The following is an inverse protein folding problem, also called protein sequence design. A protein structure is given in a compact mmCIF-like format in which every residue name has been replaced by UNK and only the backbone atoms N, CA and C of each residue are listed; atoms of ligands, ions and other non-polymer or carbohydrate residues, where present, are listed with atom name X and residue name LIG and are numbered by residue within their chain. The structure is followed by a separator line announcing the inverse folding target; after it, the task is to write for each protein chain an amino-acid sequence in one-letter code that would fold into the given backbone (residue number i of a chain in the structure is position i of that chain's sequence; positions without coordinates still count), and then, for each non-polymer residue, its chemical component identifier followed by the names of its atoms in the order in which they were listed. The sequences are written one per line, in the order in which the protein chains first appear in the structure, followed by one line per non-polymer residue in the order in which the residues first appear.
data_IF_112584726724
#
_entry.id   IF_112584726724
#
_cell.length_a   1.000
_cell.length_b   1.000
_cell.length_c   1.000
_cell.angle_alpha   90.00
_cell.angle_beta   90.00
_cell.angle_gamma   90.00
#
_symmetry.space_group_name_H-M   'P 1'
#
loop_
_entity.id
_entity.type
_entity.pdbx_description
1 polymer ?
#
# COMPACT_ATOMS: atom_id res chain seq x y z
N UNK A 1 -19.31 13.18 -16.34
CA UNK A 1 -17.78 12.86 -16.16
C UNK A 1 -18.28 11.28 -15.93
N UNK A 2 -18.31 10.06 -16.55
CA UNK A 2 -17.85 8.73 -16.14
C UNK A 2 -16.60 8.99 -15.41
N UNK A 3 -17.08 7.91 -14.12
CA UNK A 3 -16.18 7.81 -13.00
C UNK A 3 -15.06 6.88 -13.71
N UNK A 4 -13.83 6.61 -12.92
CA UNK A 4 -12.78 6.08 -13.50
C UNK A 4 -13.57 4.19 -12.81
N UNK A 5 -14.74 4.18 -12.48
CA UNK A 5 -15.35 3.04 -12.17
C UNK A 5 -16.30 3.03 -13.35
N UNK A 6 -17.13 3.81 -13.70
CA UNK A 6 -17.92 3.31 -14.67
C UNK A 6 -16.76 3.21 -16.07
N UNK A 7 -16.08 3.82 -16.19
CA UNK A 7 -15.16 3.26 -17.67
C UNK A 7 -14.55 1.89 -17.52
N UNK A 8 -14.07 1.32 -16.29
CA UNK A 8 -13.89 0.13 -16.12
C UNK A 8 -14.83 -1.10 -16.42
N UNK A 9 -15.77 -0.66 -15.36
CA UNK A 9 -17.27 -1.32 -16.04
C UNK A 9 -17.59 -1.36 -17.16
N UNK A 10 -17.70 0.11 -17.67
CA UNK A 10 -18.38 -0.27 -19.75
C UNK A 10 -17.30 -0.80 -20.43
N UNK A 11 -15.86 -0.78 -19.78
CA UNK A 11 -14.70 -1.80 -20.94
C UNK A 11 -14.68 -2.67 -20.52
N UNK A 12 -15.27 -3.56 -19.61
CA UNK A 12 -15.04 -4.77 -18.94
C UNK A 12 -13.50 -4.88 -18.39
N UNK A 13 -13.19 -4.24 -18.06
CA UNK A 13 -11.53 -4.24 -18.08
C UNK A 13 -11.16 -4.85 -16.50
N UNK A 14 -11.78 -5.60 -15.65
CA UNK A 14 -12.43 -5.97 -14.72
C UNK A 14 -12.12 -7.54 -14.08
N UNK A 15 -12.34 -8.15 -15.32
CA UNK A 15 -12.35 -9.83 -15.53
C UNK A 15 -11.41 -10.27 -14.86
N UNK A 16 -11.28 -11.12 -13.93
CA UNK A 16 -10.23 -12.43 -13.50
C UNK A 16 -9.44 -12.65 -14.90
N UNK A 17 -7.84 -12.78 -14.46
CA UNK A 17 -6.98 -13.05 -15.67
C UNK A 17 -7.48 -14.95 -15.35
N UNK A 18 -7.87 -15.87 -16.64
CA UNK A 18 -8.82 -16.69 -16.35
C UNK A 18 -9.42 -17.43 -17.74
N UNK A 19 -10.15 -16.81 -18.59
CA UNK A 19 -11.41 -17.02 -19.58
C UNK A 19 -11.23 -16.56 -20.44
N UNK A 20 -9.95 -17.23 -21.87
CA UNK A 20 -10.08 -16.39 -23.17
C UNK A 20 -10.82 -17.34 -23.92
N UNK A 21 -11.97 -16.57 -24.04
CA UNK A 21 -13.24 -17.71 -24.87
C UNK A 21 -14.03 -16.83 -25.41
N UNK A 22 -14.07 -15.85 -25.65
CA UNK A 22 -14.67 -14.78 -26.71
C UNK A 22 -14.46 -13.79 -27.65
N UNK A 23 -13.97 -13.71 -28.25
CA UNK A 23 -13.66 -12.56 -29.52
C UNK A 23 -13.16 -11.29 -29.43
N UNK A 24 -12.90 -11.44 -28.63
CA UNK A 24 -11.88 -9.96 -28.19
C UNK A 24 -10.38 -9.54 -29.30
N UNK A 25 -10.68 -8.89 -30.13
CA UNK A 25 -9.45 -8.08 -31.11
C UNK A 25 -8.76 -7.44 -30.21
N UNK A 26 -7.66 -7.84 -30.14
CA UNK A 26 -6.52 -7.22 -29.55
C UNK A 26 -5.83 -6.12 -30.07
N UNK A 27 -5.68 -5.51 -29.33
CA UNK A 27 -4.59 -3.51 -29.66
C UNK A 27 -3.81 -3.59 -30.94
N UNK A 28 -2.99 -5.20 -30.43
CA UNK A 28 -2.31 -5.47 -31.70
C UNK A 28 -3.19 -5.78 -33.49
N UNK A 29 -4.22 -6.01 -33.21
CA UNK A 29 -4.52 -6.73 -34.29
C UNK A 29 -5.84 -5.15 -35.11
N UNK A 30 -5.10 -4.19 -34.45
CA UNK A 30 -5.99 -2.61 -35.10
C UNK A 30 -4.90 -1.97 -35.64
N UNK A 31 -3.46 -2.39 -35.60
CA UNK A 31 -2.07 -1.36 -35.89
C UNK A 31 -1.46 -1.98 -37.44
N UNK A 32 -1.50 -3.38 -37.55
CA UNK A 32 -0.76 -3.71 -38.32
C UNK A 32 -1.46 -4.65 -39.37
N UNK A 33 -2.21 -4.65 -40.61
CA UNK A 33 -2.03 -5.85 -41.58
C UNK A 33 -1.12 -5.53 -42.84
N UNK A 34 -0.49 -6.57 -43.03
CA UNK A 34 0.73 -6.76 -43.87
C UNK A 34 1.91 -6.87 -43.90
N UNK A 35 2.92 -7.66 -43.63
CA UNK A 35 3.66 -8.37 -44.75
C UNK A 35 4.98 -9.15 -43.73
N UNK A 36 5.14 -10.19 -44.49
CA UNK A 36 5.81 -11.46 -44.79
C UNK A 36 7.69 -11.33 -43.84
N UNK A 37 7.38 -12.14 -43.25
CA UNK A 37 8.33 -13.38 -43.09
C UNK A 37 10.40 -12.65 -43.76
N UNK A 38 10.67 -12.41 -42.48
CA UNK A 38 12.44 -13.28 -42.46
C UNK A 38 12.87 -13.15 -40.96
N UNK A 39 13.57 -13.62 -41.03
CA UNK A 39 15.04 -14.53 -39.90
C UNK A 39 15.93 -13.98 -40.52
N UNK A 40 16.77 -13.20 -39.14
CA UNK A 40 18.13 -13.23 -38.84
C UNK A 40 18.58 -12.80 -37.57
N UNK A 41 18.80 -13.99 -36.51
CA UNK A 41 19.70 -13.13 -35.21
C UNK A 41 20.77 -12.45 -35.54
N UNK A 42 21.20 -11.46 -34.34
CA UNK A 42 22.80 -10.79 -34.26
C UNK A 42 22.74 -10.18 -33.06
N UNK A 43 22.78 -10.65 -31.60
CA UNK A 43 24.26 -10.30 -30.78
C UNK A 43 23.81 -8.74 -30.32
N UNK A 44 24.05 -9.29 -28.50
CA UNK A 44 23.99 -8.27 -27.66
C UNK A 44 25.49 -7.29 -28.05
N UNK A 45 25.65 -6.50 -28.80
CA UNK A 45 27.00 -5.61 -28.72
C UNK A 45 26.57 -4.57 -27.01
N UNK A 46 27.19 -4.34 -26.03
CA UNK A 46 26.73 -3.53 -24.77
C UNK A 46 28.06 -2.48 -25.18
N UNK A 47 27.36 -1.60 -25.98
CA UNK A 47 27.94 -0.48 -26.14
C UNK A 47 28.19 0.96 -24.61
N UNK A 48 29.41 0.82 -24.80
CA UNK A 48 30.01 1.58 -23.31
C UNK A 48 29.77 3.40 -24.03
N UNK A 49 29.24 4.40 -22.84
CA UNK A 49 28.48 6.17 -22.86
C UNK A 49 29.96 6.26 -23.61
N UNK A 50 30.17 7.05 -24.72
CA UNK A 50 30.87 7.69 -24.96
C UNK A 50 31.56 8.73 -24.41
N UNK A 51 32.83 8.98 -24.20
CA UNK A 51 33.47 10.16 -23.57
C UNK A 51 32.54 11.67 -23.84
N UNK A 52 32.52 12.46 -23.44
CA UNK A 52 31.63 13.64 -23.38
C UNK A 52 30.28 13.57 -23.37
N UNK A 53 29.73 12.58 -23.18
CA UNK A 53 28.13 12.60 -23.67
C UNK A 53 27.54 12.39 -22.23
N UNK A 54 26.70 13.77 -21.48
CA UNK A 54 26.44 13.61 -20.72
C UNK A 54 25.41 12.62 -19.93
N UNK A 55 25.67 12.02 -18.70
CA UNK A 55 24.33 10.64 -18.29
C UNK A 55 22.80 10.72 -18.57
N UNK A 56 22.67 11.56 -18.62
CA UNK A 56 20.48 11.62 -18.60
C UNK A 56 20.96 11.77 -20.47
N UNK A 57 21.82 12.45 -21.25
CA UNK A 57 21.30 12.46 -22.85
C UNK A 57 22.03 10.96 -23.04
N UNK A 58 22.96 10.19 -22.65
CA UNK A 58 22.99 8.62 -23.18
C UNK A 58 21.71 8.11 -23.00
N UNK A 59 21.07 8.24 -21.23
CA UNK A 59 19.67 7.28 -21.15
C UNK A 59 18.95 8.01 -22.21
N UNK A 60 18.18 9.16 -22.00
CA UNK A 60 17.34 9.81 -23.16
C UNK A 60 17.20 8.79 -24.74
N UNK A 61 18.61 9.11 -25.05
CA UNK A 61 18.73 8.34 -26.38
C UNK A 61 19.00 6.48 -26.65
N UNK A 62 19.33 5.89 -25.69
CA UNK A 62 19.32 4.54 -25.59
C UNK A 62 18.31 4.10 -24.41
N UNK A 63 17.79 4.01 -23.47
CA UNK A 63 17.29 3.41 -22.31
C UNK A 63 15.64 4.08 -22.80
N UNK A 64 15.06 5.41 -23.26
CA UNK A 64 13.80 5.22 -23.88
C UNK A 64 12.99 4.52 -24.68
N UNK A 65 13.59 3.47 -25.33
CA UNK A 65 12.49 2.39 -25.88
C UNK A 65 12.94 1.30 -25.38
N UNK A 66 12.64 1.15 -23.77
CA UNK A 66 12.49 0.15 -23.14
C UNK A 66 10.96 0.98 -22.41
N UNK A 67 10.91 2.29 -22.32
CA UNK A 67 9.84 2.82 -21.26
C UNK A 67 8.22 3.15 -22.35
N UNK A 68 7.34 2.66 -21.42
CA UNK A 68 6.06 2.97 -22.28
C UNK A 68 5.56 4.14 -22.55
N UNK A 69 5.63 4.72 -23.72
CA UNK A 69 5.22 6.31 -24.39
C UNK A 69 4.23 6.59 -23.33
N UNK A 70 4.41 8.03 -22.88
CA UNK A 70 3.48 8.57 -22.26
C UNK A 70 1.80 9.26 -22.24
N UNK A 71 0.94 9.06 -21.55
CA UNK A 71 -0.15 9.03 -22.09
C UNK A 71 -1.01 9.59 -22.78
N UNK A 72 0.24 11.03 -22.59
CA UNK A 72 -0.23 12.44 -23.48
C UNK A 72 0.28 12.62 -24.65
N UNK A 73 -0.39 12.85 -25.16
CA UNK A 73 0.51 13.30 -26.83
C UNK A 73 0.75 14.61 -26.27
N UNK A 74 2.81 14.28 -26.06
CA UNK A 74 3.43 15.75 -26.18
C UNK A 74 3.54 16.01 -27.90
N UNK A 75 2.72 17.15 -28.42
CA UNK A 75 2.75 17.36 -30.06
C UNK A 75 4.42 18.12 -29.74
N UNK A 76 5.73 17.42 -29.44
CA UNK A 76 6.77 18.22 -29.66
C UNK A 76 7.90 16.85 -30.38
N UNK A 77 7.20 15.82 -30.88
CA UNK A 77 8.32 14.86 -31.22
C UNK A 77 9.23 14.61 -32.55
N UNK A 78 8.42 15.59 -33.35
CA UNK A 78 8.99 15.57 -34.56
C UNK A 78 9.07 16.94 -35.23
N UNK A 79 10.75 17.14 -35.20
CA UNK A 79 11.25 18.53 -34.89
C UNK A 79 10.13 18.99 -36.54
N UNK A 80 10.31 20.89 -36.75
CA UNK A 80 10.07 21.38 -37.69
C UNK A 80 11.29 21.21 -38.93
N UNK A 81 12.08 20.41 -38.73
CA UNK A 81 12.75 20.33 -40.00
C UNK A 81 12.81 18.82 -40.38
N UNK A 82 11.59 18.49 -41.46
CA UNK A 82 12.00 17.65 -41.88
C UNK A 82 12.28 18.04 -43.46
N UNK A 83 13.55 17.54 -43.58
CA UNK A 83 13.99 17.75 -44.99
C UNK A 83 12.69 17.65 -46.35
N UNK A 84 13.04 18.52 -46.76
CA UNK A 84 12.73 19.30 -47.96
C UNK A 84 11.31 18.58 -48.12
N UNK A 85 10.21 18.77 -48.17
CA UNK A 85 8.97 17.94 -48.70
C UNK A 85 9.06 17.32 -49.96
N UNK A 86 9.33 15.90 -49.91
CA UNK A 86 9.37 15.47 -50.92
C UNK A 86 7.74 15.79 -51.77
N UNK A 87 7.77 17.00 -52.22
CA UNK A 87 6.38 16.99 -52.96
C UNK A 87 6.49 16.27 -54.54
N UNK A 88 7.32 15.16 -54.99
CA UNK A 88 7.08 14.37 -55.91
C UNK A 88 5.97 14.33 -56.36
N UNK A 89 5.66 14.83 -58.05
CA UNK A 89 4.44 15.13 -58.58
C UNK A 89 3.65 13.70 -58.54
N UNK A 90 3.07 12.91 -57.55
CA UNK A 90 2.44 11.78 -57.77
C UNK A 90 1.16 12.14 -57.52
N UNK A 91 -0.13 11.92 -58.48
CA UNK A 91 -1.05 12.20 -58.46
C UNK A 91 -1.75 12.20 -57.78
N UNK A 92 -2.48 13.33 -56.87
CA UNK A 92 -3.44 13.20 -55.95
C UNK A 92 -4.33 12.22 -55.89
N UNK A 93 -4.61 11.67 -54.44
CA UNK A 93 -5.55 10.53 -54.39
C UNK A 93 -6.97 11.53 -54.46
N UNK A 94 -7.62 10.83 -55.54
CA UNK A 94 -9.04 11.43 -55.59
C UNK A 94 -9.84 11.42 -54.37
N UNK A 95 -10.53 11.81 -53.82
CA UNK A 95 -11.66 12.12 -52.72
C UNK A 95 -13.10 12.13 -53.40
N UNK A 96 -13.99 11.57 -53.16
CA UNK A 96 -15.64 11.77 -53.53
C UNK A 96 -16.14 12.26 -51.97
N UNK A 97 -17.12 12.52 -52.15
CA UNK A 97 -18.37 12.72 -51.14
C UNK A 97 -19.21 11.62 -51.41
N UNK A 98 -19.01 10.80 -50.57
CA UNK A 98 -19.77 9.54 -50.92
C UNK A 98 -21.25 9.35 -50.10
N UNK A 99 -22.20 8.52 -50.41
CA UNK A 99 -23.12 8.36 -49.19
C UNK A 99 -22.52 6.50 -48.76
N UNK A 100 -22.86 6.26 -47.52
CA UNK A 100 -22.26 5.52 -46.94
C UNK A 100 -23.66 5.12 -45.56
N UNK A 101 -24.08 4.14 -45.49
CA UNK A 101 -24.66 3.56 -44.56
C UNK A 101 -23.87 3.20 -43.41
N UNK A 102 -23.90 3.35 -42.05
CA UNK A 102 -23.54 2.63 -40.77
C UNK A 102 -24.30 1.34 -40.16
N UNK A 103 -23.47 0.04 -40.92
CA UNK A 103 -24.17 -1.42 -40.22
C UNK A 103 -24.35 -1.32 -38.86
N UNK A 104 -23.64 -0.78 -38.41
CA UNK A 104 -24.19 -0.63 -36.56
C UNK A 104 -25.75 0.19 -36.37
N UNK A 105 -26.62 0.70 -37.21
CA UNK A 105 -27.39 1.43 -36.88
C UNK A 105 -28.58 0.12 -37.69
N UNK A 106 -29.92 0.44 -36.93
CA UNK A 106 -30.77 -0.28 -37.17
C UNK A 106 -32.12 0.49 -38.44
N UNK A 107 -31.80 1.69 -38.43
CA UNK A 107 -32.58 2.96 -39.28
C UNK A 107 -32.24 3.22 -40.95
N UNK A 108 -31.07 2.50 -41.00
CA UNK A 108 -31.10 2.48 -42.39
C UNK A 108 -30.48 4.22 -42.99
N UNK A 109 -30.28 4.71 -42.27
CA UNK A 109 -30.09 6.19 -41.86
C UNK A 109 -28.87 6.46 -42.92
N UNK A 110 -28.81 6.92 -44.08
CA UNK A 110 -27.68 7.25 -45.10
C UNK A 110 -26.87 8.42 -44.82
N UNK A 111 -25.57 8.48 -44.21
CA UNK A 111 -24.72 9.50 -44.16
C UNK A 111 -23.78 9.74 -45.45
N UNK A 112 -23.35 10.83 -45.17
CA UNK A 112 -21.94 11.02 -46.52
C UNK A 112 -20.76 11.42 -45.84
N UNK A 113 -20.01 11.30 -45.94
CA UNK A 113 -18.34 11.93 -45.73
C UNK A 113 -16.99 11.06 -47.31
N UNK A 114 -15.83 11.87 -47.11
CA UNK A 114 -15.45 12.34 -47.95
C UNK A 114 -14.47 11.25 -47.42
N UNK A 115 -14.34 9.92 -49.08
CA UNK A 115 -13.81 8.59 -48.83
C UNK A 115 -13.08 8.72 -50.28
N UNK A 116 -11.79 7.68 -50.27
CA UNK A 116 -10.71 7.83 -51.25
C UNK A 116 -11.84 7.02 -52.35
N UNK A 117 -11.50 7.76 -53.59
CA UNK A 117 -12.20 6.38 -54.71
C UNK A 117 -12.03 5.04 -54.65
N UNK A 118 -10.92 4.72 -54.47
CA UNK A 118 -10.80 3.10 -54.00
C UNK A 118 -11.00 3.00 -53.12
N UNK A 119 -11.85 3.40 -51.94
CA UNK A 119 -12.63 2.76 -50.82
C UNK A 119 -14.36 2.61 -51.07
N UNK A 120 -14.68 2.78 -52.21
CA UNK A 120 -15.92 2.84 -52.84
C UNK A 120 -16.37 1.71 -52.74
N UNK A 121 -17.38 0.96 -52.01
CA UNK A 121 -18.37 -0.30 -51.81
C UNK A 121 -18.29 -0.78 -50.47
N UNK A 122 -16.59 -0.15 -49.80
CA UNK A 122 -16.08 -0.70 -48.77
C UNK A 122 -17.32 -0.53 -47.38
N UNK A 123 -17.77 -1.12 -46.20
CA UNK A 123 -18.40 -0.70 -45.05
C UNK A 123 -17.85 0.20 -44.09
N UNK A 124 -18.64 0.73 -43.56
CA UNK A 124 -17.90 1.93 -42.66
C UNK A 124 -16.84 1.31 -41.55
N UNK A 125 -15.64 1.68 -41.51
CA UNK A 125 -14.59 0.86 -40.85
C UNK A 125 -14.96 1.31 -39.37
N UNK A 126 -15.65 1.74 -38.96
CA UNK A 126 -15.92 2.35 -37.47
C UNK A 126 -17.20 0.65 -37.01
N UNK A 127 -17.58 0.58 -37.86
CA UNK A 127 -18.91 0.11 -37.31
C UNK A 127 -18.97 -1.64 -36.43
N UNK A 128 -17.40 -1.88 -36.96
CA UNK A 128 -16.61 -3.06 -35.63
C UNK A 128 -16.86 -2.71 -34.35
N UNK A 129 -16.45 -1.17 -34.13
CA UNK A 129 -16.43 -0.79 -32.55
C UNK A 129 -17.90 -0.55 -32.27
N UNK A 130 -18.89 -0.76 -32.78
CA UNK A 130 -20.33 -0.61 -31.93
C UNK A 130 -20.17 -1.97 -31.46
N UNK A 131 -20.11 -1.45 -29.96
CA UNK A 131 -19.75 -2.37 -29.02
C UNK A 131 -21.48 -2.01 -27.86
N UNK A 132 -22.14 -3.15 -27.73
CA UNK A 132 -23.60 -2.52 -26.90
C UNK A 132 -23.50 -3.36 -26.15
N UNK A 133 -23.78 -2.42 -24.38
CA UNK A 133 -23.86 -2.98 -23.38
C UNK A 133 -24.82 -3.77 -22.86
N UNK A 134 -24.53 -4.99 -22.65
CA UNK A 134 -25.61 -6.05 -22.03
C UNK A 134 -25.94 -6.01 -20.85
N UNK A 135 -27.87 -5.36 -20.76
CA UNK A 135 -28.54 -5.05 -19.38
C UNK A 135 -29.01 -6.65 -19.50
N UNK A 136 -28.90 -6.67 -18.31
CA UNK A 136 -29.99 -8.23 -17.78
C UNK A 136 -31.28 -7.81 -18.32
N UNK A 137 -31.92 -9.27 -18.28
CA UNK A 137 -33.68 -9.14 -18.41
C UNK A 137 -34.24 -10.03 -17.50
N UNK A 138 -34.98 -9.64 -16.55
CA UNK A 138 -35.52 -10.50 -15.38
C UNK A 138 -36.99 -10.95 -15.95
N UNK A 139 -37.53 -11.92 -15.69
CA UNK A 139 -38.66 -12.22 -15.54
C UNK A 139 -39.78 -11.78 -14.54
N UNK A 140 -41.11 -11.70 -14.70
CA UNK A 140 -41.71 -11.29 -13.98
C UNK A 140 -41.99 -12.37 -12.56
N UNK A 141 -41.74 -13.34 -12.44
CA UNK A 141 -41.28 -14.26 -11.62
C UNK A 141 -40.38 -14.06 -10.74
N UNK A 142 -39.25 -13.46 -11.51
CA UNK A 142 -38.02 -13.27 -10.69
C UNK A 142 -37.75 -11.76 -10.29
N UNK A 143 -38.38 -10.57 -10.46
CA UNK A 143 -38.75 -9.79 -9.96
C UNK A 143 -40.06 -10.20 -8.67
N UNK A 144 -40.58 -10.51 -8.81
CA UNK A 144 -41.46 -11.13 -7.65
C UNK A 144 -40.95 -11.27 -6.38
N UNK A 145 -40.17 -12.61 -6.76
CA UNK A 145 -39.66 -13.11 -5.58
C UNK A 145 -37.97 -12.43 -5.09
N UNK A 146 -37.36 -12.17 -5.86
CA UNK A 146 -36.18 -11.25 -5.53
C UNK A 146 -35.94 -9.71 -5.65
N UNK A 147 -37.05 -9.20 -6.45
CA UNK A 147 -36.19 -7.91 -6.91
C UNK A 147 -37.27 -6.96 -5.87
N UNK A 148 -38.37 -7.06 -5.49
CA UNK A 148 -39.05 -6.27 -4.74
C UNK A 148 -38.20 -5.43 -3.84
N UNK A 149 -39.04 -4.39 -3.57
CA UNK A 149 -38.24 -2.99 -2.56
C UNK A 149 -39.58 -1.85 -2.51
N UNK A 150 -39.92 -1.48 -1.30
CA UNK A 150 -40.95 -0.99 -0.87
C UNK A 150 -41.16 0.47 -1.33
N UNK A 151 -39.04 1.14 -1.96
CA UNK A 151 -39.11 2.22 -2.63
C UNK A 151 -39.36 2.48 -3.97
N UNK A 152 -39.84 1.23 -4.72
CA UNK A 152 -39.52 0.90 -6.53
C UNK A 152 -40.97 -0.06 -6.49
N UNK A 153 -41.44 1.17 -7.63
CA UNK A 153 -42.73 -0.15 -8.09
C UNK A 153 -41.72 -1.10 -9.41
N UNK A 154 -42.51 -1.82 -9.50
CA UNK A 154 -42.19 -2.86 -10.63
C UNK A 154 -42.11 -1.73 -12.13
N UNK A 155 -43.33 -0.61 -12.41
CA UNK A 155 -43.26 -0.05 -13.39
C UNK A 155 -41.58 1.08 -13.46
N UNK A 156 -41.95 1.37 -12.01
CA UNK A 156 -40.76 2.37 -12.41
C UNK A 156 -39.14 1.33 -12.59
N UNK A 157 -38.94 0.38 -11.78
CA UNK A 157 -38.16 -0.45 -12.44
C UNK A 157 -37.71 -0.47 -13.92
N UNK A 158 -39.31 -1.64 -14.22
CA UNK A 158 -39.00 -1.94 -15.87
C UNK A 158 -38.93 -0.41 -16.75
N UNK A 159 -39.00 0.54 -15.90
CA UNK A 159 -38.63 1.75 -16.78
C UNK A 159 -37.22 1.85 -16.66
N UNK A 160 -36.82 1.96 -15.80
CA UNK A 160 -34.95 2.14 -15.48
C UNK A 160 -34.12 0.96 -16.28
N UNK A 161 -34.74 0.26 -16.78
CA UNK A 161 -34.04 -0.72 -17.41
C UNK A 161 -34.50 -0.70 -18.91
N UNK A 162 -35.61 0.06 -19.19
CA UNK A 162 -35.91 0.37 -20.74
C UNK A 162 -34.89 1.70 -21.22
N UNK A 163 -34.30 2.25 -20.26
CA UNK A 163 -33.53 3.61 -20.61
C UNK A 163 -32.44 3.13 -20.71
N UNK A 164 -31.71 2.05 -19.46
CA UNK A 164 -30.80 1.78 -19.04
C UNK A 164 -30.00 1.14 -20.50
N UNK A 165 -31.05 0.41 -21.39
CA UNK A 165 -30.53 -0.32 -22.93
C UNK A 165 -30.95 0.65 -23.41
N UNK A 166 -32.05 1.78 -23.77
CA UNK A 166 -31.58 2.63 -24.45
C UNK A 166 -30.36 3.87 -25.14
N UNK A 167 -29.97 3.93 -23.92
CA UNK A 167 -28.54 4.75 -23.71
C UNK A 167 -28.08 4.12 -22.93
N UNK A 168 -27.12 2.87 -23.37
CA UNK A 168 -26.14 2.30 -23.04
C UNK A 168 -25.52 2.67 -21.37
N UNK A 169 -26.51 2.43 -20.15
CA UNK A 169 -26.06 2.50 -19.17
C UNK A 169 -25.55 3.92 -18.53
N UNK A 170 -25.67 5.17 -19.81
CA UNK A 170 -25.47 6.11 -19.34
C UNK A 170 -25.78 6.78 -18.50
N UNK A 171 -25.90 6.66 -17.35
CA UNK A 171 -26.89 7.09 -15.95
C UNK A 171 -26.84 8.76 -15.90
N UNK A 172 -26.19 9.36 -16.22
CA UNK A 172 -26.69 11.11 -16.58
C UNK A 172 -27.66 11.57 -17.81
N UNK A 173 -27.80 10.57 -18.98
CA UNK A 173 -28.68 10.72 -19.35
C UNK A 173 -29.87 10.04 -19.47
N UNK A 174 -29.95 8.63 -18.37
CA UNK A 174 -31.10 8.16 -17.92
C UNK A 174 -31.47 9.21 -17.10
N UNK A 175 -31.24 9.61 -16.51
CA UNK A 175 -31.56 10.62 -15.15
C UNK A 175 -31.79 12.14 -15.74
N UNK A 176 -31.73 12.43 -16.59
CA UNK A 176 -31.97 13.70 -17.52
C UNK A 176 -34.09 12.79 -18.11
N UNK A 177 -33.75 11.96 -18.74
CA UNK A 177 -34.54 11.35 -19.12
C UNK A 177 -35.88 10.95 -18.99
N UNK A 178 -35.97 10.90 -17.57
CA UNK A 178 -36.19 10.17 -16.38
C UNK A 178 -37.62 10.45 -16.73
N UNK A 179 -38.30 10.03 -16.14
CA UNK A 179 -39.93 10.18 -16.15
C UNK A 179 -40.62 10.51 -14.72
N UNK A 180 -40.19 11.92 -14.53
CA UNK A 180 -40.28 12.78 -13.10
C UNK A 180 -41.95 12.98 -13.26
N UNK A 181 -42.86 12.71 -14.39
CA UNK A 181 -44.65 13.02 -13.82
C UNK A 181 -45.13 11.85 -13.69
N UNK A 182 -44.53 10.15 -14.02
CA UNK A 182 -45.16 9.40 -13.11
C UNK A 182 -44.32 9.17 -12.05
N UNK A 183 -43.05 9.13 -11.49
CA UNK A 183 -42.13 8.41 -10.69
C UNK A 183 -41.48 9.65 -10.03
N UNK A 184 -41.17 9.34 -8.88
CA UNK A 184 -40.44 10.73 -8.08
C UNK A 184 -38.93 11.22 -8.33
N UNK A 185 -38.59 12.27 -7.70
CA UNK A 185 -37.00 12.65 -8.15
C UNK A 185 -36.06 11.61 -8.10
N UNK A 186 -35.43 11.48 -8.40
CA UNK A 186 -33.95 10.19 -8.10
C UNK A 186 -32.62 10.75 -8.10
N UNK A 187 -32.01 10.71 -7.39
CA UNK A 187 -30.10 11.31 -7.86
C UNK A 187 -29.67 10.09 -8.65
N UNK A 188 -28.61 10.17 -9.65
CA UNK A 188 -28.27 9.22 -10.29
C UNK A 188 -27.50 8.06 -9.56
N UNK A 189 -27.36 8.55 -8.61
CA UNK A 189 -26.62 7.84 -7.43
C UNK A 189 -28.24 6.69 -7.05
N UNK A 190 -29.01 6.99 -6.84
CA UNK A 190 -30.32 5.84 -6.30
C UNK A 190 -30.65 5.55 -7.55
N UNK A 191 -30.66 5.91 -8.72
CA UNK A 191 -30.55 5.17 -9.89
C UNK A 191 -29.65 4.14 -10.59
N UNK A 192 -28.46 4.18 -10.09
CA UNK A 192 -27.04 3.17 -9.86
C UNK A 192 -27.53 2.26 -9.09
N UNK A 193 -27.45 2.68 -7.82
CA UNK A 193 -27.74 1.72 -6.75
C UNK A 193 -28.92 0.83 -6.93
N UNK A 194 -30.26 0.81 -7.64
CA UNK A 194 -31.45 0.17 -7.89
C UNK A 194 -30.58 -0.72 -8.73
N UNK A 195 -30.28 -0.10 -9.89
CA UNK A 195 -30.03 -1.18 -11.16
C UNK A 195 -28.81 -2.07 -10.86
N UNK A 196 -27.42 -1.73 -10.04
CA UNK A 196 -26.40 -2.91 -9.41
C UNK A 196 -27.25 -3.64 -8.95
N UNK A 197 -27.84 -3.43 -7.74
CA UNK A 197 -28.34 -3.97 -6.79
C UNK A 197 -29.49 -5.33 -7.38
N UNK A 198 -30.09 -4.42 -8.42
CA UNK A 198 -30.77 -6.04 -9.23
C UNK A 198 -29.54 -6.55 -10.34
N UNK A 199 -28.68 -6.19 -10.44
CA UNK A 199 -27.57 -7.27 -11.31
C UNK A 199 -26.83 -7.72 -10.26
N UNK A 200 -26.78 -7.71 -9.27
CA UNK A 200 -25.94 -8.09 -8.27
C UNK A 200 -27.38 -9.32 -7.62
N UNK A 201 -28.25 -8.98 -7.50
CA UNK A 201 -29.25 -9.77 -6.65
C UNK A 201 -29.74 -11.29 -8.16
N UNK A 202 -29.49 -10.65 -9.26
CA UNK A 202 -30.05 -11.42 -10.54
C UNK A 202 -28.35 -12.59 -11.04
N UNK A 203 -27.55 -11.77 -10.56
CA UNK A 203 -26.28 -13.26 -10.69
C UNK A 203 -25.95 -13.96 -9.75
N UNK A 204 -26.46 -13.54 -8.09
CA UNK A 204 -26.98 -14.60 -7.10
C UNK A 204 -27.61 -15.79 -7.21
N UNK A 205 -28.96 -15.41 -8.16
CA UNK A 205 -30.08 -16.19 -8.06
C UNK A 205 -29.77 -17.02 -9.35
N UNK A 206 -29.30 -16.91 -10.08
CA UNK A 206 -28.76 -17.86 -11.67
C UNK A 206 -27.57 -18.44 -11.71
N UNK A 207 -26.58 -18.14 -10.02
CA UNK A 207 -25.26 -18.90 -10.06
C UNK A 207 -25.76 -20.51 -9.58
N UNK A 208 -25.20 -21.10 -10.45
CA UNK A 208 -24.92 -22.63 -9.33
C UNK A 208 -24.33 -22.55 -8.14
N UNK A 209 -25.01 -23.08 -7.13
CA UNK A 209 -25.10 -23.19 -5.67
C UNK A 209 -23.57 -23.82 -5.81
N UNK A 210 -22.53 -23.06 -4.62
CA UNK A 210 -21.10 -23.38 -4.58
C UNK A 210 -20.44 -22.34 -5.39
N UNK A 211 -20.76 -21.57 -6.45
CA UNK A 211 -20.20 -20.69 -7.58
C UNK A 211 -19.62 -19.50 -6.57
N UNK A 212 -18.50 -19.42 -6.14
CA UNK A 212 -18.10 -17.94 -5.15
C UNK A 212 -17.92 -16.46 -6.54
N UNK A 213 -19.12 -15.90 -6.68
CA UNK A 213 -19.06 -14.57 -7.79
C UNK A 213 -18.46 -13.30 -6.61
N UNK A 214 -17.65 -12.82 -7.06
CA UNK A 214 -16.74 -11.66 -6.70
C UNK A 214 -17.74 -10.47 -7.61
N UNK A 215 -19.24 -10.65 -6.88
CA UNK A 215 -19.91 -9.53 -7.42
C UNK A 215 -19.64 -7.81 -7.21
N UNK A 216 -19.26 -6.91 -8.01
CA UNK A 216 -19.09 -5.37 -7.55
C UNK A 216 -20.20 -5.06 -6.56
N UNK A 217 -19.84 -4.40 -5.67
CA UNK A 217 -21.03 -3.63 -4.89
C UNK A 217 -21.20 -1.87 -5.19
N UNK A 218 -22.32 -1.51 -5.21
CA UNK A 218 -22.15 -0.30 -5.72
C UNK A 218 -22.45 0.03 -4.19
N UNK A 219 -21.42 1.21 -3.82
CA UNK A 219 -21.72 2.18 -2.77
C UNK A 219 -22.34 3.37 -3.29
N UNK A 220 -23.63 3.68 -3.25
CA UNK A 220 -24.12 4.78 -3.47
C UNK A 220 -23.71 5.98 -2.32
N UNK A 221 -23.61 5.83 -1.13
CA UNK A 221 -22.93 6.75 -0.07
C UNK A 221 -21.88 6.97 -0.04
N UNK A 222 -20.72 6.27 -0.76
CA UNK A 222 -19.34 6.82 -0.96
C UNK A 222 -20.20 7.49 -2.79
N UNK A 223 -20.42 7.22 -3.31
CA UNK A 223 -20.51 7.86 -4.38
C UNK A 223 -20.76 9.34 -4.11
N UNK A 224 -21.90 9.27 -3.29
CA UNK A 224 -22.78 10.54 -2.97
C UNK A 224 -21.32 11.90 -2.06
N UNK A 225 -20.70 11.21 -1.05
CA UNK A 225 -20.01 11.63 -0.51
C UNK A 225 -18.57 12.33 -1.77
N UNK A 226 -18.39 11.54 -2.51
CA UNK A 226 -17.54 11.46 -3.70
C UNK A 226 -17.98 12.88 -4.61
N UNK A 227 -19.04 12.84 -4.87
CA UNK A 227 -19.57 13.82 -5.96
C UNK A 227 -19.48 15.36 -4.83
N UNK A 228 -20.14 15.33 -3.87
CA UNK A 228 -20.03 16.83 -2.48
C UNK A 228 -18.98 17.11 -3.17
N UNK A 229 -17.31 16.35 -2.26
CA UNK A 229 -16.67 16.83 -2.63
C UNK A 229 -15.69 17.45 -3.94
N UNK A 230 -15.93 16.48 -4.65
CA UNK A 230 -15.86 17.00 -6.40
C UNK A 230 -16.65 18.94 -6.83
N UNK A 231 -17.63 18.54 -6.15
CA UNK A 231 -18.93 19.95 -6.11
C UNK A 231 -17.97 21.06 -5.16
N UNK A 232 -17.69 20.72 -4.60
CA UNK A 232 -16.88 21.29 -3.53
C UNK A 232 -15.88 22.40 -3.94
N UNK A 233 -14.99 21.36 -4.58
CA UNK A 233 -13.60 21.94 -4.96
C UNK A 233 -14.46 22.68 -6.79
N UNK A 234 -15.33 22.32 -7.23
CA UNK A 234 -15.40 22.81 -8.19
C UNK A 234 -16.31 24.38 -8.36
N UNK A 235 -16.92 24.53 -7.27
CA UNK A 235 -17.51 25.85 -6.69
C UNK A 235 -16.74 26.90 -5.90
N UNK A 236 -14.86 26.07 -5.63
CA UNK A 236 -14.23 26.83 -4.78
C UNK A 236 -14.08 28.45 -5.33
N UNK A 237 -14.00 29.04 -4.77
CA UNK A 237 -14.08 30.87 -5.26
C UNK A 237 -12.08 30.99 -5.37
N UNK A 238 -11.89 31.91 -6.42
CA UNK A 238 -10.17 32.70 -6.07
C UNK A 238 -9.67 32.91 -4.89
N UNK A 239 -10.92 33.83 -3.89
CA UNK A 239 -10.60 34.26 -2.84
C UNK A 239 -10.15 32.73 -1.75
N UNK A 240 -10.97 31.98 -1.52
CA UNK A 240 -11.13 30.51 -0.98
C UNK A 240 -9.71 29.99 -1.65
N UNK A 241 -8.98 29.61 -2.79
CA UNK A 241 -7.96 29.36 -3.37
C UNK A 241 -6.44 30.15 -2.57
N UNK A 242 -6.61 31.48 -2.67
CA UNK A 242 -5.49 32.33 -2.13
C UNK A 242 -5.65 32.38 -0.40
N UNK A 243 -6.62 32.21 0.17
CA UNK A 243 -6.60 31.86 1.31
C UNK A 243 -6.02 30.21 2.06
N UNK A 244 -6.25 29.78 1.07
CA UNK A 244 -6.00 28.15 1.21
C UNK A 244 -4.04 27.97 1.35
N UNK A 245 -4.21 28.76 0.37
CA UNK A 245 -2.60 29.31 -0.16
C UNK A 245 -1.54 29.83 0.93
N UNK A 246 -2.50 30.18 1.42
CA UNK A 246 -1.74 31.58 2.05
C UNK A 246 -1.92 30.53 3.67
N UNK A 247 -3.01 30.11 4.00
CA UNK A 247 -2.90 28.94 5.01
C UNK A 247 -1.71 27.91 5.03
N UNK A 248 -1.76 27.14 3.45
CA UNK A 248 -0.40 26.08 3.56
C UNK A 248 0.98 26.95 3.28
N UNK A 249 1.17 27.55 3.25
CA UNK A 249 2.29 29.08 3.43
C UNK A 249 2.74 29.12 4.83
N UNK A 250 1.35 29.39 5.70
CA UNK A 250 1.68 29.87 7.32
C UNK A 250 2.17 28.39 8.02
N UNK A 251 1.33 27.40 7.50
CA UNK A 251 1.48 26.25 8.17
C UNK A 251 2.86 25.50 8.11
N UNK A 252 3.44 26.11 6.90
CA UNK A 252 5.10 25.42 6.47
C UNK A 252 5.69 26.38 7.30
N UNK A 253 6.02 27.89 7.38
CA UNK A 253 6.20 28.51 8.58
C UNK A 253 6.59 28.12 10.10
N UNK A 254 5.26 27.55 10.45
CA UNK A 254 5.03 26.46 11.28
C UNK A 254 5.58 25.86 12.09
N UNK A 255 5.92 25.07 11.04
CA UNK A 255 6.57 23.62 11.07
C UNK A 255 7.99 23.45 11.07
N UNK A 256 8.50 24.46 9.99
CA UNK A 256 9.60 24.73 10.18
C UNK A 256 10.64 25.26 11.39
N UNK A 257 9.79 26.50 12.08
CA UNK A 257 10.08 27.21 13.60
C UNK A 257 9.81 26.11 14.35
N UNK A 258 8.66 24.86 14.38
CA UNK A 258 8.69 23.66 15.35
C UNK A 258 9.83 22.84 15.59
N UNK A 259 10.42 22.49 14.12
CA UNK A 259 11.20 21.61 13.59
C UNK A 259 12.88 22.79 13.92
N UNK A 260 12.73 23.60 13.86
CA UNK A 260 14.06 24.36 14.38
C UNK A 260 14.41 24.55 15.93
N UNK A 261 13.20 24.86 16.65
CA UNK A 261 12.47 24.53 18.44
C UNK A 261 13.17 23.45 18.75
N UNK A 262 12.84 22.31 17.75
CA UNK A 262 12.99 20.83 18.34
C UNK A 262 14.57 20.46 17.97
N UNK A 263 15.04 21.05 17.03
CA UNK A 263 16.20 21.09 16.84
C UNK A 263 17.20 21.35 17.97
N UNK A 264 16.91 22.39 17.87
CA UNK A 264 17.91 23.85 19.70
C UNK A 264 17.59 22.77 20.77
N UNK A 265 16.82 22.61 21.17
CA UNK A 265 16.17 21.98 22.31
C UNK A 265 17.30 20.45 22.36
N UNK A 266 17.56 19.40 21.18
CA UNK A 266 17.91 18.38 21.00
C UNK A 266 19.38 18.72 21.42
N UNK A 267 19.79 19.65 20.95
CA UNK A 267 21.26 20.39 20.49
C UNK A 267 21.69 20.91 22.11
N UNK A 268 20.94 21.69 22.99
CA UNK A 268 21.08 21.98 24.42
C UNK A 268 20.46 21.03 25.27
N UNK A 269 19.88 19.96 25.38
CA UNK A 269 19.86 18.71 25.92
C UNK A 269 21.55 18.05 25.89
N UNK A 270 21.75 17.56 24.85
CA UNK A 270 23.01 17.15 23.89
C UNK A 270 24.49 17.70 24.62
N UNK A 271 24.46 19.25 24.95
CA UNK A 271 25.12 19.86 25.76
C UNK A 271 25.22 20.17 27.16
N UNK A 272 24.11 20.07 27.69
CA UNK A 272 23.88 19.70 29.38
C UNK A 272 24.59 18.13 29.53
N UNK A 273 24.09 16.97 28.43
CA UNK A 273 24.84 15.70 28.84
C UNK A 273 26.17 15.83 28.70
N UNK A 274 26.58 16.84 27.40
CA UNK A 274 28.10 17.02 27.43
C UNK A 274 28.89 17.10 28.79
N UNK A 275 28.48 17.75 29.58
CA UNK A 275 28.99 19.13 29.90
C UNK A 275 29.02 18.13 31.78
N UNK A 276 27.63 17.70 31.75
CA UNK A 276 27.38 16.20 33.07
C UNK A 276 28.34 15.57 32.93
N UNK A 277 28.70 14.77 31.84
CA UNK A 277 29.69 13.89 31.68
C UNK A 277 31.10 14.62 31.90
N UNK A 278 31.49 15.18 31.34
CA UNK A 278 32.72 15.89 31.80
C UNK A 278 32.75 16.42 33.04
N UNK A 279 31.92 17.04 33.94
CA UNK A 279 32.14 17.05 35.09
C UNK A 279 32.13 15.82 36.22
N UNK A 280 31.44 14.83 35.75
CA UNK A 280 31.49 13.59 35.97
C UNK A 280 32.87 13.16 36.31
N UNK A 281 33.68 12.91 34.83
CA UNK A 281 35.16 12.74 34.50
C UNK A 281 36.19 13.51 35.50
N UNK A 282 35.79 14.65 35.82
CA UNK A 282 36.76 15.32 36.57
C UNK A 282 36.63 15.10 38.19
N UNK A 283 35.82 14.87 38.70
CA UNK A 283 35.05 14.34 40.13
C UNK A 283 35.51 13.10 40.20
N UNK A 284 35.77 12.18 39.31
CA UNK A 284 36.30 10.73 39.85
C UNK A 284 38.13 10.84 39.47
N UNK A 285 38.54 11.61 38.86
CA UNK A 285 39.79 12.04 38.93
C UNK A 285 40.35 12.54 40.53
N UNK A 286 39.40 12.88 40.65
CA UNK A 286 39.82 13.88 42.75
C UNK A 286 39.68 12.63 43.55
N UNK A 287 39.56 11.83 43.35
CA UNK A 287 39.22 10.45 44.03
C UNK A 287 39.88 9.21 43.48
N UNK A 288 41.34 9.41 44.15
CA UNK A 288 42.52 7.79 44.29
C UNK A 288 42.02 6.97 45.18
N UNK A 289 42.12 6.21 45.25
CA UNK A 289 41.23 5.18 46.13
C UNK A 289 41.59 4.75 47.72
N UNK A 290 40.84 4.45 48.29
CA UNK A 290 41.15 3.97 50.07
C UNK A 290 40.44 2.49 49.51
N UNK A 291 41.09 1.13 49.33
CA UNK A 291 40.26 0.21 49.15
C UNK A 291 38.97 0.31 50.20
N UNK A 292 37.55 -0.67 50.16
CA UNK A 292 36.68 -1.05 50.92
C UNK A 292 35.50 -1.96 50.51
N UNK A 293 35.66 -2.51 49.44
CA UNK A 293 34.76 -3.93 49.22
C UNK A 293 33.16 -3.91 48.28
N UNK A 294 32.76 -4.46 47.37
CA UNK A 294 31.69 -3.84 46.29
C UNK A 294 30.45 -4.26 47.23
N UNK A 295 29.97 -3.08 47.34
CA UNK A 295 28.34 -3.34 47.35
C UNK A 295 27.49 -2.94 46.03
N UNK A 296 27.01 -4.74 45.42
CA UNK A 296 26.00 -4.07 44.00
C UNK A 296 25.14 -3.58 44.87
N UNK A 297 24.96 -2.13 44.27
CA UNK A 297 23.50 -1.28 44.27
C UNK A 297 22.82 -1.29 42.79
N UNK A 298 22.10 -1.84 42.49
CA UNK A 298 21.06 -1.70 41.12
C UNK A 298 20.61 -0.25 41.07
N UNK A 299 20.79 0.62 40.31
CA UNK A 299 20.18 1.98 40.22
C UNK A 299 19.84 1.14 39.21
N UNK A 300 18.57 0.82 38.66
CA UNK A 300 17.72 0.42 37.72
C UNK A 300 17.10 2.04 37.18
N UNK A 301 17.57 2.56 36.11
CA UNK A 301 17.15 3.72 35.67
C UNK A 301 15.86 2.72 34.75
N UNK A 302 14.60 3.58 34.85
CA UNK A 302 13.84 2.76 33.68
C UNK A 302 14.16 3.56 32.13
N UNK A 303 14.84 2.89 31.36
CA UNK A 303 14.96 3.27 29.78
C UNK A 303 14.03 2.64 29.33
N UNK A 304 12.84 3.83 29.50
CA UNK A 304 11.68 4.03 28.17
C UNK A 304 12.71 3.28 27.03
N UNK A 305 12.18 2.21 26.14
CA UNK A 305 12.91 1.99 24.86
C UNK A 305 12.25 2.99 24.03
N UNK A 306 13.08 3.91 23.44
CA UNK A 306 13.24 4.70 23.11
C UNK A 306 12.79 4.16 21.38
N UNK A 307 12.08 3.56 21.45
CA UNK A 307 11.42 3.56 19.68
C UNK A 307 12.69 2.36 19.04
N UNK A 308 12.13 1.31 19.30
CA UNK A 308 12.44 -0.06 18.23
C UNK A 308 11.42 -0.04 17.01
N UNK A 309 11.04 1.38 16.74
CA UNK A 309 10.15 1.61 15.51
C UNK A 309 10.97 1.25 14.04
N UNK A 310 10.04 0.74 13.33
CA UNK A 310 11.20 0.50 11.64
C UNK A 310 10.94 1.97 11.18
N UNK A 311 12.30 2.83 11.23
CA UNK A 311 12.41 3.99 10.58
C UNK A 311 11.70 3.45 9.28
N UNK A 312 10.94 3.90 8.64
CA UNK A 312 10.38 3.71 7.11
C UNK A 312 10.84 4.82 6.34
N UNK A 313 11.86 4.65 4.88
CA UNK A 313 12.04 6.23 3.86
C UNK A 313 11.35 6.94 3.93
N UNK A 314 11.50 8.58 4.76
CA UNK A 314 10.43 9.27 4.02
C UNK A 314 11.37 9.99 2.85
N UNK A 315 10.53 9.93 1.70
CA UNK A 315 10.63 10.40 0.70
C UNK A 315 11.01 11.75 0.35
N UNK A 316 11.75 12.17 0.60
CA UNK A 316 11.80 14.37 0.78
C UNK A 316 12.51 14.62 -0.11
N UNK A 317 12.91 13.63 -1.62
CA UNK A 317 12.96 14.37 -2.60
C UNK A 317 11.99 14.39 -3.43
N UNK A 318 12.16 15.98 -4.42
CA UNK A 318 11.15 16.58 -5.05
C UNK A 318 10.80 15.19 -6.55
N UNK A 319 9.83 14.98 -6.32
CA UNK A 319 9.62 14.08 -7.53
C UNK A 319 7.85 13.42 -6.85
N UNK A 320 7.66 12.11 -8.12
CA UNK A 320 6.79 11.33 -8.04
C UNK A 320 6.89 9.93 -7.65
N UNK A 321 6.11 9.72 -6.25
CA UNK A 321 6.56 8.57 -5.77
C UNK A 321 5.78 7.88 -5.53
N UNK A 322 5.68 5.92 -5.94
CA UNK A 322 4.82 5.76 -5.67
C UNK A 322 4.38 5.02 -4.37
N UNK A 323 3.27 5.35 -3.98
CA UNK A 323 3.02 5.07 -2.61
C UNK A 323 3.33 3.91 -1.87
N UNK A 324 3.00 2.63 -2.95
CA UNK A 324 3.86 1.29 -2.59
C UNK A 324 5.24 1.22 -2.06
N UNK A 325 5.96 2.47 -2.83
CA UNK A 325 7.47 2.43 -2.17
C UNK A 325 7.78 2.93 -0.63
N UNK A 326 6.38 3.73 0.03
CA UNK A 326 6.41 4.08 1.08
C UNK A 326 6.37 2.75 1.61
N UNK A 327 5.50 1.43 1.51
CA UNK A 327 5.49 0.13 2.33
C UNK A 327 6.62 -0.69 2.26
N UNK A 328 7.95 -0.26 1.67
CA UNK A 328 8.96 -1.12 1.25
C UNK A 328 10.09 -1.23 2.82
N UNK A 329 10.21 -2.11 3.88
CA UNK A 329 10.73 -2.74 4.82
C UNK A 329 12.42 -2.03 4.28
N UNK A 330 12.93 -1.10 5.26
CA UNK A 330 14.18 -1.19 4.89
C UNK A 330 15.20 -1.92 4.79
N UNK A 331 16.29 -1.74 4.66
CA UNK A 331 17.65 -2.89 4.47
C UNK A 331 17.94 -3.30 6.12
N UNK A 332 17.43 -2.22 7.19
CA UNK A 332 17.90 -2.16 8.83
C UNK A 332 17.40 -3.22 8.83
N UNK A 333 15.74 -3.72 8.84
CA UNK A 333 15.10 -4.92 9.07
C UNK A 333 15.98 -6.22 8.74
N UNK A 334 16.36 -6.85 9.42
CA UNK A 334 17.21 -8.41 9.40
C UNK A 334 16.46 -9.38 8.63
N UNK A 335 16.49 -9.53 7.87
CA UNK A 335 15.58 -11.12 7.32
C UNK A 335 14.83 -11.98 8.06
N UNK A 336 15.75 -12.03 9.58
CA UNK A 336 14.84 -13.04 10.51
C UNK A 336 13.85 -12.52 11.06
N UNK A 337 13.60 -11.15 11.10
CA UNK A 337 13.05 -9.87 11.45
C UNK A 337 11.53 -9.71 10.48
N UNK A 338 12.04 -10.11 8.90
CA UNK A 338 11.16 -9.55 7.87
C UNK A 338 9.81 -11.25 8.11
N UNK A 339 10.94 -12.23 8.33
CA UNK A 339 10.21 -13.55 8.35
C UNK A 339 9.69 -13.59 9.24
N UNK A 340 9.91 -13.27 10.52
CA UNK A 340 8.93 -13.33 11.65
C UNK A 340 7.76 -12.50 11.58
N UNK A 341 8.24 -11.14 11.43
CA UNK A 341 6.88 -10.64 10.67
C UNK A 341 6.04 -10.69 9.85
N UNK A 342 6.14 -11.44 8.91
CA UNK A 342 5.60 -11.89 7.75
C UNK A 342 4.73 -13.50 8.60
N UNK A 343 5.20 -13.73 8.85
CA UNK A 343 4.33 -14.74 10.01
C UNK A 343 3.72 -14.30 11.18
N UNK A 344 3.41 -13.30 11.68
CA UNK A 344 2.74 -12.49 12.30
C UNK A 344 1.89 -11.81 11.81
N UNK A 345 1.73 -11.61 10.48
CA UNK A 345 1.12 -10.97 9.47
C UNK A 345 0.17 -11.81 9.03
N UNK A 346 0.59 -12.72 8.58
CA UNK A 346 -0.73 -14.34 8.43
C UNK A 346 -1.13 -14.70 9.89
N UNK A 347 -1.22 -15.19 11.01
CA UNK A 347 -1.64 -14.94 11.93
C UNK A 347 -2.55 -14.26 12.52
N UNK A 348 -2.45 -13.15 11.93
CA UNK A 348 -3.34 -12.01 12.31
C UNK A 348 -4.72 -11.72 11.08
N UNK A 349 -4.29 -12.54 10.05
CA UNK A 349 -5.37 -12.72 9.10
C UNK A 349 -4.97 -10.84 8.25
N UNK A 350 -3.86 -10.68 8.13
CA UNK A 350 -3.71 -9.44 7.61
C UNK A 350 -2.92 -9.45 6.06
N UNK A 351 -3.42 -9.03 4.86
CA UNK A 351 -2.50 -8.98 4.25
C UNK A 351 -1.47 -9.12 3.85
N UNK A 352 -0.17 -9.76 2.91
CA UNK A 352 0.94 -9.40 3.10
C UNK A 352 1.37 -7.78 2.00
N UNK A 353 0.81 -7.73 1.52
CA UNK A 353 0.20 -6.81 0.08
C UNK A 353 -0.89 -6.05 -0.08
N UNK A 354 -1.21 -5.29 0.87
CA UNK A 354 -2.44 -4.79 0.85
C UNK A 354 -2.55 -3.28 -0.16
N UNK A 355 -3.51 -2.95 -0.59
CA UNK A 355 -3.54 -1.86 -1.62
C UNK A 355 -2.92 -0.74 -1.02
N UNK A 356 -2.25 0.08 -2.00
CA UNK A 356 -1.54 1.17 -1.32
C UNK A 356 -2.07 2.57 -1.13
N UNK A 357 -3.00 2.59 -0.82
CA UNK A 357 -3.77 3.78 -0.22
C UNK A 357 -3.18 4.80 0.89
N UNK A 358 -3.18 5.87 1.26
CA UNK A 358 -2.62 6.79 2.26
C UNK A 358 -2.56 6.35 3.56
N UNK A 359 -3.43 6.06 3.97
CA UNK A 359 -4.33 5.63 5.35
C UNK A 359 -3.77 4.34 5.82
N UNK A 360 -3.53 3.22 4.96
CA UNK A 360 -3.16 1.70 4.51
C UNK A 360 -2.02 1.92 4.74
N UNK A 361 -1.12 2.43 3.82
CA UNK A 361 -0.01 2.30 3.88
C UNK A 361 0.90 2.96 5.06
N UNK A 362 -0.20 4.18 6.12
CA UNK A 362 0.55 4.50 7.65
C UNK A 362 0.04 3.41 8.75
N UNK A 363 -0.85 2.95 8.25
CA UNK A 363 -1.48 1.91 9.44
C UNK A 363 -0.38 0.92 9.40
N UNK A 364 -0.35 0.03 8.38
CA UNK A 364 0.35 -0.75 7.90
C UNK A 364 1.90 -0.76 8.36
N UNK A 365 2.15 0.42 7.79
CA UNK A 365 3.46 1.31 8.45
C UNK A 365 3.84 0.70 9.88
N UNK A 366 2.39 1.47 10.69
CA UNK A 366 2.39 1.46 11.75
C UNK A 366 2.69 0.19 12.70
N UNK A 367 1.76 -0.67 12.20
CA UNK A 367 0.99 -2.07 12.71
C UNK A 367 2.65 -2.97 12.80
N UNK A 368 3.15 -2.77 11.74
CA UNK A 368 4.53 -3.56 11.22
C UNK A 368 5.60 -3.07 12.49
N UNK A 369 5.93 -1.68 12.29
CA UNK A 369 6.92 -1.34 13.30
C UNK A 369 6.51 -2.09 15.06
N UNK A 370 5.34 -2.06 15.05
CA UNK A 370 4.69 -2.08 16.68
C UNK A 370 4.52 -3.98 16.33
N UNK A 371 4.66 -4.75 15.69
CA UNK A 371 5.01 -6.38 15.55
C UNK A 371 6.26 -6.67 15.50
N UNK A 372 7.59 -5.38 14.97
CA UNK A 372 8.95 -5.52 15.45
C UNK A 372 8.75 -5.03 16.68
N UNK A 373 9.02 -4.63 17.21
CA UNK A 373 8.83 -4.07 18.46
C UNK A 373 8.30 -5.35 19.84
N UNK A 374 7.12 -6.12 19.29
CA UNK A 374 6.70 -7.03 20.57
C UNK A 374 7.51 -8.36 20.13
N UNK A 375 8.23 -8.30 18.40
CA UNK A 375 9.35 -9.31 18.75
C UNK A 375 10.89 -9.41 19.28
N UNK A 376 10.81 -7.64 19.56
CA UNK A 376 12.07 -7.99 20.15
C UNK A 376 11.90 -7.79 21.66
N UNK A 377 10.43 -7.78 22.43
CA UNK A 377 10.36 -7.66 23.45
C UNK A 377 10.25 -9.36 23.86
N UNK A 378 9.49 -9.88 23.20
CA UNK A 378 9.36 -11.38 23.20
C UNK A 378 11.38 -11.92 23.13
N UNK A 379 12.01 -11.93 22.53
CA UNK A 379 12.74 -12.27 22.48
C UNK A 379 13.99 -11.58 23.93
N UNK A 380 14.02 -10.43 24.47
CA UNK A 380 13.95 -9.75 25.58
C UNK A 380 13.56 -10.64 27.09
N UNK A 381 12.22 -10.87 26.60
CA UNK A 381 11.37 -11.58 28.31
C UNK A 381 12.11 -13.03 28.01
N UNK A 382 12.24 -13.64 26.73
CA UNK A 382 12.77 -15.22 26.72
C UNK A 382 14.09 -14.93 27.22
N UNK A 383 15.02 -14.05 27.01
CA UNK A 383 16.48 -14.05 27.42
C UNK A 383 16.27 -13.63 28.89
N UNK A 384 15.55 -12.81 29.56
CA UNK A 384 15.23 -12.95 30.95
C UNK A 384 14.97 -14.04 31.82
N UNK A 385 13.68 -14.76 31.22
CA UNK A 385 13.32 -16.13 31.58
C UNK A 385 14.59 -16.84 31.35
N UNK A 386 15.58 -17.68 30.23
CA UNK A 386 16.88 -18.24 30.42
C UNK A 386 18.12 -17.61 31.49
N UNK A 387 17.33 -16.38 31.91
CA UNK A 387 19.03 -16.33 32.62
C UNK A 387 18.36 -16.59 34.48
N UNK A 388 17.24 -16.30 34.20
CA UNK A 388 16.09 -16.48 35.83
C UNK A 388 16.23 -17.53 36.09
N UNK A 389 16.22 -19.32 34.65
CA UNK A 389 16.37 -20.52 34.96
C UNK A 389 17.78 -20.61 35.17
N UNK A 390 18.82 -20.11 34.57
CA UNK A 390 20.37 -20.12 34.88
C UNK A 390 20.32 -19.70 36.24
N UNK A 391 20.16 -18.61 36.49
CA UNK A 391 20.20 -18.42 38.83
C UNK A 391 19.65 -19.44 39.46
N UNK A 392 18.65 -19.70 39.35
CA UNK A 392 17.54 -20.91 40.00
C UNK A 392 18.56 -21.91 40.01
N UNK A 393 18.86 -22.59 38.47
CA UNK A 393 20.08 -24.31 38.73
C UNK A 393 21.48 -23.48 39.37
N UNK A 394 21.51 -22.40 39.23
CA UNK A 394 22.66 -22.12 40.05
C UNK A 394 22.70 -21.69 41.66
N UNK A 395 21.57 -21.06 42.58
CA UNK A 395 20.95 -21.25 43.44
C UNK A 395 20.99 -22.16 44.15
N UNK A 396 20.14 -23.70 43.02
CA UNK A 396 19.91 -25.27 43.79
C UNK A 396 21.79 -25.57 43.87
N UNK A 397 22.01 -25.57 43.04
CA UNK A 397 23.46 -26.13 43.10
C UNK A 397 24.37 -25.83 44.45
N UNK A 398 24.23 -24.24 44.76
CA UNK A 398 25.00 -23.73 45.79
C UNK A 398 24.48 -24.16 47.18
N UNK A 399 23.26 -24.79 46.79
CA UNK A 399 21.97 -25.01 47.84
C UNK A 399 22.74 -26.59 48.37
N UNK A 400 22.78 -27.65 47.12
CA UNK A 400 23.26 -29.04 47.22
C UNK A 400 24.38 -28.70 47.52
N UNK A 401 25.86 -27.83 47.42
CA UNK A 401 26.89 -27.48 48.12
C UNK A 401 27.19 -27.43 49.17
N UNK A 402 25.90 -27.26 50.28
CA UNK A 402 26.08 -26.87 51.16
C UNK A 402 26.97 -25.06 51.62
N UNK A 403 27.11 -24.77 50.64
CA UNK A 403 27.61 -23.13 51.18
C UNK A 403 26.93 -22.38 51.60
N UNK A 404 25.13 -22.18 51.17
CA UNK A 404 24.74 -21.52 52.03
C UNK A 404 23.93 -22.31 53.12
N UNK A 405 24.32 -21.72 54.00
CA UNK A 405 23.62 -22.00 55.53
C UNK A 405 22.97 -22.05 55.79
N UNK A 406 22.03 -23.16 56.25
CA UNK A 406 21.05 -23.57 56.74
C UNK A 406 20.58 -22.59 57.76
N UNK A 407 19.46 -22.19 58.16
CA UNK A 407 19.03 -21.36 59.23
C UNK A 407 19.17 -22.38 60.53
N UNK A 408 20.17 -22.68 61.10
CA UNK A 408 20.33 -23.45 61.99
C UNK A 408 18.79 -22.71 63.64
N UNK A 409 17.68 -23.90 63.13
CA UNK A 409 16.74 -23.76 64.53
C UNK A 409 17.26 -24.77 65.52
N UNK A 410 18.08 -24.23 66.40
CA UNK A 410 17.90 -24.87 67.91
C UNK A 410 18.14 -23.82 69.45
N UNK A 411 16.54 -23.79 69.84
CA UNK A 411 16.83 -24.52 71.31
C UNK A 411 17.86 -23.47 71.98
N UNK A 412 16.57 -22.82 73.12
CA UNK A 412 15.93 -23.12 74.17
C UNK A 412 14.82 -21.88 74.98
N UNK A 413 14.49 -21.83 75.60
CA UNK A 413 13.72 -21.26 77.02
C UNK A 413 12.18 -21.31 76.89
N UNK A 414 11.37 -21.93 77.56
CA UNK A 414 10.11 -22.22 77.88
C UNK A 414 9.22 -21.10 79.16
N UNK A 415 8.35 -20.84 78.65
CA UNK A 415 7.06 -20.43 79.48
C UNK A 415 5.82 -21.02 79.27
N UNK A 416 5.04 -21.42 79.35
CA UNK A 416 3.95 -22.22 79.05
C UNK A 416 2.68 -21.49 79.35
N UNK A 417 1.34 -21.66 78.70
CA UNK A 417 -0.09 -21.73 79.29
C UNK A 417 -0.73 -20.60 79.25
N UNK A 418 -1.80 -20.87 77.89
CA UNK A 418 -3.07 -21.35 78.17
C UNK A 418 -4.12 -20.71 77.01
N UNK A 419 -4.72 -22.35 76.95
CA UNK A 419 -5.98 -22.02 76.71
C UNK A 419 -6.64 -21.65 74.94
N UNK A 420 -7.21 -22.25 73.82
CA UNK A 420 -8.11 -22.97 73.45
C UNK A 420 -8.64 -22.07 72.69
N UNK A 421 -9.82 -22.59 71.78
CA UNK A 421 -9.69 -22.29 69.93
C UNK A 421 -10.84 -21.94 69.59
N UNK A 422 -11.39 -22.86 67.94
CA UNK A 422 -12.81 -22.55 67.33
C UNK A 422 -13.19 -21.47 66.72
N UNK A 423 -13.68 -21.09 65.61
CA UNK A 423 -14.40 -22.04 64.12
C UNK A 423 -14.06 -21.42 62.96
N UNK A 424 -13.26 -22.01 62.00
CA UNK A 424 -13.52 -22.84 60.65
C UNK A 424 -14.77 -22.37 59.96
N UNK A 425 -14.72 -21.93 58.16
CA UNK A 425 -14.97 -22.82 57.12
C UNK A 425 -14.36 -22.00 56.30
N UNK A 426 -13.98 -23.06 54.75
CA UNK A 426 -14.40 -23.10 53.65
C UNK A 426 -14.38 -22.61 52.38
N UNK A 427 -14.08 -23.04 51.81
CA UNK A 427 -13.42 -23.89 50.64
C UNK A 427 -13.41 -23.43 49.15
N UNK A 428 -12.61 -23.73 48.35
CA UNK A 428 -12.34 -24.88 47.48
C UNK A 428 -11.37 -24.88 46.42
N UNK A 429 -10.29 -25.96 46.46
CA UNK A 429 -9.19 -26.05 45.26
C UNK A 429 -9.09 -27.07 44.55
N UNK A 430 -9.05 -27.42 43.18
CA UNK A 430 -8.39 -28.28 42.46
C UNK A 430 -7.52 -27.75 41.67
N UNK A 431 -6.51 -28.67 41.02
CA UNK A 431 -5.31 -29.44 41.35
C UNK A 431 -4.50 -29.18 39.85
N UNK A 432 -3.09 -29.33 40.25
CA UNK A 432 -2.24 -29.86 39.53
C UNK A 432 -1.18 -31.18 39.63
N UNK A 433 -0.87 -32.02 39.84
CA UNK A 433 0.20 -33.69 39.56
C UNK A 433 -0.72 -34.17 38.48
N UNK A 434 0.48 -34.01 37.72
CA UNK A 434 1.15 -35.28 36.48
C UNK A 434 1.79 -34.39 35.24
N UNK A 435 3.37 -35.26 35.79
CA UNK A 435 4.37 -35.19 35.17
C UNK A 435 4.42 -36.23 34.09
N UNK A 436 4.87 -35.71 32.45
CA UNK A 436 5.56 -36.61 31.78
C UNK A 436 6.76 -36.11 31.04
N UNK A 437 7.72 -36.60 31.42
CA UNK A 437 8.86 -36.59 30.58
C UNK A 437 8.92 -36.85 28.98
N UNK A 438 9.92 -35.77 28.15
CA UNK A 438 10.48 -36.78 26.85
C UNK A 438 11.68 -35.72 26.66
N UNK A 439 12.38 -36.05 26.79
CA UNK A 439 13.63 -36.30 25.58
C UNK A 439 14.76 -34.79 25.45
N UNK A 440 15.82 -35.11 25.33
CA UNK A 440 17.13 -34.05 24.93
C UNK A 440 17.67 -35.07 24.11
N UNK A 441 17.85 -34.58 22.87
CA UNK A 441 19.40 -34.68 21.76
C UNK A 441 19.06 -33.51 21.00
N UNK A 442 20.58 -32.74 21.29
CA UNK A 442 21.10 -32.28 19.93
C UNK A 442 21.87 -30.96 19.95
N UNK A 443 22.66 -30.65 21.40
CA UNK A 443 23.97 -29.95 20.44
C UNK A 443 25.43 -30.54 19.56
N UNK A 444 25.47 -29.98 18.84
CA UNK A 444 27.16 -29.37 19.82
C UNK A 444 27.52 -28.42 18.87
N UNK A 445 28.94 -27.90 19.72
CA UNK A 445 29.98 -27.34 19.44
C UNK A 445 29.89 -25.95 18.94
N UNK A 446 30.69 -24.61 19.56
CA UNK A 446 31.70 -24.79 20.44
C UNK A 446 32.45 -23.03 20.48
N UNK A 447 33.15 -22.37 21.42
CA UNK A 447 33.61 -21.23 21.51
C UNK A 447 34.80 -21.22 20.81
N UNK A 448 35.30 -20.00 20.20
CA UNK A 448 36.61 -19.67 20.26
C UNK A 448 36.74 -18.07 19.36
N UNK A 449 37.48 -17.12 19.47
CA UNK A 449 38.79 -17.52 20.83
C UNK A 449 39.33 -15.87 20.53
N UNK A 450 40.31 -15.25 21.31
CA UNK A 450 40.60 -13.79 21.34
C UNK A 450 41.96 -13.92 20.67
N UNK A 451 42.27 -12.70 19.80
CA UNK A 451 43.19 -12.02 19.77
C UNK A 451 43.22 -11.04 19.12
N UNK A 452 43.69 -9.59 18.51
CA UNK A 452 44.52 -8.78 19.70
C UNK A 452 44.81 -7.34 18.43
N UNK A 453 45.46 -6.70 18.93
CA UNK A 453 46.13 -5.71 18.48
C UNK A 453 45.81 -4.39 17.63
N UNK A 454 45.33 -3.30 17.60
CA UNK A 454 46.63 -2.12 18.00
C UNK A 454 47.05 -1.64 16.54
N UNK A 455 46.65 -0.44 16.38
CA UNK A 455 47.23 0.52 15.55
C UNK A 455 47.13 0.59 14.24
N UNK A 456 46.31 2.06 13.54
CA UNK A 456 47.31 2.79 12.83
C UNK A 456 46.79 4.62 12.55
N UNK A 457 47.18 5.09 13.12
CA UNK A 457 47.17 6.40 12.81
C UNK A 457 48.54 6.57 11.51
N UNK A 458 48.00 7.47 10.68
CA UNK A 458 48.93 7.91 9.79
C UNK A 458 47.96 9.35 9.51
N UNK A 459 48.32 10.16 9.70
CA UNK A 459 48.69 11.98 8.44
C UNK A 459 48.96 11.90 7.44
N UNK A 460 48.19 12.50 6.69
CA UNK A 460 49.13 13.37 5.90
C UNK A 460 48.19 14.52 5.37
N UNK A 461 48.20 15.85 5.87
CA UNK A 461 47.90 17.08 5.48
C UNK A 461 48.86 17.23 3.90
N UNK A 462 47.95 18.17 2.86
CA UNK A 462 48.32 19.09 1.84
C UNK A 462 46.98 20.22 1.74
N UNK A 463 47.23 21.43 2.47
CA UNK A 463 46.62 22.46 2.07
C UNK A 463 46.27 22.73 0.54
N UNK A 464 45.27 23.59 0.14
CA UNK A 464 45.40 24.32 -1.32
C UNK A 464 44.43 25.90 -1.03
N UNK A 465 44.66 26.57 -1.16
CA UNK A 465 44.51 27.96 -0.51
C UNK A 465 43.07 28.74 -1.85
N UNK A 466 42.25 29.69 -1.01
CA UNK A 466 41.54 30.26 -1.90
C UNK A 466 42.03 31.79 -2.11
N UNK A 467 41.82 32.26 -2.94
CA UNK A 467 42.37 34.08 -2.58
C UNK A 467 40.97 34.84 -4.06
N UNK A 468 40.51 36.50 -4.15
CA UNK A 468 40.05 36.45 -2.98
C UNK A 468 38.57 36.54 -2.39
#
# INVERSE_FOLDING_TARGET
MATGADVRDILELGGPEGDAASGTISKKDIINPDKKKSKKSSETLTFKRPEGMHREVYALLYSDKKDAPPLLPSDTGQGYRTVKAKLGSKKVRPWKWMPFTNPARKDGAMFFHWRRAAEEGKDYPFARFNKTVQVPVYSEQEYQLYLHDDAWTKAETDHLFDLSRRFDLRFVVIHDRYDHQQFKKRSVEDLKERYYHICAKLANVRAVPGTDLKIPVFDAGHERRRKEQLERLYNRTPEQVAEEEYLLQELRKIEARKKEREKRSQDLQKLITAADTTAEQRRTERKAPKKKLPQKKEAEKPAVPETAGIKFPDFKSAGVTLRSQRMKLPSSVGQKKIKALEQMLLELGVELSPTPTEELVHMFNELRSDLVLLYELKQACANCEYELQMLRHRHEALARAGVLGAPAAAAVGPTPASAEPTVSESGLGLDPTKDTIIDVVGAPLTPNSRKRRESASSSSSVKKAKKP
#
